data_IF_069083921777
#
_entry.id   IF_069083921777
#
_cell.length_a   1.000
_cell.length_b   1.000
_cell.length_c   1.000
_cell.angle_alpha   90.00
_cell.angle_beta   90.00
_cell.angle_gamma   90.00
#
_symmetry.space_group_name_H-M   'P 1'
#
loop_
_entity.id
_entity.type
_entity.pdbx_description
1 polymer ?
#
# COMPACT_ATOMS: atom_id res chain seq x y z
N UNK A 1 5.78 -22.81 -6.13
CA UNK A 1 5.33 -21.58 -6.41
C UNK A 1 6.58 -20.98 -6.69
N UNK A 2 7.72 -20.68 -6.55
CA UNK A 2 8.52 -19.65 -7.06
C UNK A 2 8.41 -19.92 -8.72
N UNK A 3 9.00 -20.86 -9.51
CA UNK A 3 8.64 -21.39 -10.73
C UNK A 3 8.53 -20.69 -11.82
N UNK A 4 6.80 -20.47 -11.45
CA UNK A 4 6.16 -20.18 -12.13
C UNK A 4 6.27 -18.42 -12.57
N UNK A 5 5.90 -17.32 -11.49
CA UNK A 5 5.90 -16.14 -11.89
C UNK A 5 6.95 -15.49 -12.69
N UNK A 6 8.25 -16.18 -12.93
CA UNK A 6 9.42 -15.35 -13.71
C UNK A 6 9.75 -15.93 -14.88
N UNK A 7 8.69 -17.29 -14.86
CA UNK A 7 8.89 -17.36 -16.70
C UNK A 7 8.95 -16.97 -17.66
N UNK A 8 9.61 -17.20 -18.78
CA UNK A 8 9.68 -16.29 -20.09
C UNK A 8 8.87 -16.41 -20.89
N UNK A 9 7.53 -17.17 -21.06
CA UNK A 9 7.02 -17.91 -21.69
C UNK A 9 5.69 -17.33 -22.05
N UNK A 10 5.76 -16.56 -20.56
CA UNK A 10 4.06 -16.01 -20.11
C UNK A 10 4.07 -14.83 -20.57
N UNK A 11 2.87 -14.67 -21.56
CA UNK A 11 2.64 -12.69 -21.60
C UNK A 11 2.85 -11.58 -20.30
N UNK A 12 3.53 -10.70 -20.74
CA UNK A 12 3.50 -9.43 -19.76
C UNK A 12 2.45 -9.15 -18.71
N UNK A 13 1.49 -9.43 -19.83
CA UNK A 13 0.25 -8.89 -18.69
C UNK A 13 -0.20 -10.15 -17.69
N UNK A 14 -0.18 -11.45 -18.10
CA UNK A 14 -0.27 -12.39 -17.45
C UNK A 14 0.65 -12.68 -16.07
N UNK A 15 1.74 -12.07 -16.66
CA UNK A 15 2.59 -11.82 -15.01
C UNK A 15 2.36 -11.03 -14.11
N UNK A 16 2.13 -9.74 -14.85
CA UNK A 16 1.46 -8.81 -13.71
C UNK A 16 0.52 -9.30 -13.17
N UNK A 17 -0.44 -9.70 -13.63
CA UNK A 17 -1.97 -10.05 -13.14
C UNK A 17 -1.61 -11.52 -11.72
N UNK A 18 -0.75 -12.21 -12.49
CA UNK A 18 -0.21 -13.51 -11.18
C UNK A 18 0.30 -12.48 -9.95
N UNK A 19 1.03 -11.45 -10.11
CA UNK A 19 1.90 -10.40 -9.12
C UNK A 19 0.66 -10.14 -8.20
N UNK A 20 -0.28 -9.08 -8.85
CA UNK A 20 -1.39 -8.91 -8.08
C UNK A 20 -2.12 -9.71 -7.27
N UNK A 21 -2.33 -10.77 -7.87
CA UNK A 21 -3.36 -12.19 -7.66
C UNK A 21 -2.92 -12.91 -6.41
N UNK A 22 -1.34 -12.72 -6.51
CA UNK A 22 -0.80 -13.63 -5.08
C UNK A 22 0.60 -12.59 -4.39
N UNK A 23 0.94 -11.75 -4.87
CA UNK A 23 1.94 -11.08 -4.29
C UNK A 23 0.99 -9.92 -3.31
N UNK A 24 0.42 -8.95 -4.58
CA UNK A 24 -0.16 -7.66 -3.66
C UNK A 24 -1.47 -8.65 -3.21
N UNK A 25 -2.37 -9.47 -3.62
CA UNK A 25 -3.22 -9.70 -2.02
C UNK A 25 -2.64 -9.76 -0.89
N UNK A 26 -1.76 -10.92 -1.06
CA UNK A 26 -0.78 -10.91 0.71
C UNK A 26 -0.76 -9.45 1.25
N UNK A 27 0.46 -8.85 0.41
CA UNK A 27 0.78 -7.49 0.93
C UNK A 27 -0.13 -6.50 1.63
N UNK A 28 -1.62 -6.42 0.70
CA UNK A 28 -2.62 -5.77 0.67
C UNK A 28 -3.53 -6.29 1.93
N UNK A 29 -3.96 -7.55 2.20
CA UNK A 29 -4.42 -7.69 3.26
C UNK A 29 -4.06 -7.60 4.59
N UNK A 30 -5.89 -7.09 5.38
CA UNK A 30 -5.25 -6.06 6.74
C UNK A 30 -4.88 -4.15 6.48
N UNK A 31 -4.66 -4.11 5.61
CA UNK A 31 -4.16 -2.67 5.44
C UNK A 31 -4.84 -1.86 5.31
N UNK A 32 -6.24 -1.94 6.30
CA UNK A 32 -7.41 -1.05 6.22
C UNK A 32 -6.33 -0.76 7.92
N UNK A 33 -6.20 -1.32 8.55
CA UNK A 33 -5.84 -1.25 10.13
C UNK A 33 -4.30 -0.44 10.37
N UNK A 34 -3.58 -0.56 9.20
CA UNK A 34 -2.56 -0.34 9.46
C UNK A 34 -2.24 1.20 9.34
N UNK A 35 -1.70 2.01 10.10
CA UNK A 35 -0.81 3.18 10.25
C UNK A 35 0.35 3.30 9.73
N UNK A 36 0.75 3.77 8.55
CA UNK A 36 1.40 3.97 7.91
C UNK A 36 2.11 5.04 7.64
N UNK A 37 3.64 4.96 7.81
CA UNK A 37 4.70 6.11 7.62
C UNK A 37 5.08 6.54 6.47
N UNK A 38 5.43 7.83 6.17
CA UNK A 38 6.18 8.38 5.11
C UNK A 38 7.43 6.96 4.68
N UNK A 39 8.19 6.34 5.36
CA UNK A 39 9.13 5.82 5.78
C UNK A 39 8.63 4.39 4.85
N UNK A 40 7.37 3.68 5.57
CA UNK A 40 6.82 2.63 4.99
C UNK A 40 6.32 2.71 3.28
N UNK A 41 5.39 3.93 3.16
CA UNK A 41 5.08 4.06 1.74
C UNK A 41 6.46 4.10 0.93
N UNK A 42 7.48 4.50 1.27
CA UNK A 42 8.76 4.54 0.80
C UNK A 42 9.22 3.20 0.32
N UNK A 43 9.01 2.33 1.32
CA UNK A 43 9.36 1.02 1.21
C UNK A 43 8.78 -0.07 0.17
N UNK A 44 6.98 0.30 0.80
CA UNK A 44 6.45 -0.37 -0.32
C UNK A 44 6.34 0.62 -2.15
N UNK A 45 6.62 1.32 -2.40
CA UNK A 45 7.01 2.51 -3.56
C UNK A 45 8.60 1.31 -4.00
N UNK A 46 9.14 1.27 -3.34
CA UNK A 46 10.52 0.50 -4.04
C UNK A 46 10.37 -1.04 -4.03
N UNK A 47 9.27 -1.66 -3.25
CA UNK A 47 9.14 -3.47 -3.29
C UNK A 47 8.19 -2.90 -4.82
N UNK A 48 7.19 -2.33 -4.55
CA UNK A 48 6.34 -1.94 -5.91
C UNK A 48 7.40 -1.96 -7.45
N UNK A 49 8.40 -1.39 -7.44
CA UNK A 49 9.08 -0.71 -8.51
C UNK A 49 10.30 -2.01 -8.86
N UNK A 50 10.48 -2.64 -7.27
CA UNK A 50 11.41 -3.88 -7.32
C UNK A 50 11.13 -5.00 -8.41
N UNK A 51 9.48 -5.40 -8.02
CA UNK A 51 8.97 -6.51 -8.37
C UNK A 51 8.86 -6.35 -10.40
N UNK A 52 8.42 -4.72 -10.66
CA UNK A 52 8.18 -4.58 -12.24
C UNK A 52 9.55 -4.81 -12.65
N UNK A 53 11.15 -4.54 -12.23
CA UNK A 53 12.00 -4.81 -12.47
C UNK A 53 12.22 -6.33 -13.13
N UNK A 54 11.97 -7.40 -11.76
CA UNK A 54 11.88 -8.03 -11.82
C UNK A 54 11.48 -9.20 -12.83
N UNK A 55 9.93 -8.74 -13.23
CA UNK A 55 8.94 -9.31 -14.31
C UNK A 55 9.57 -9.07 -15.35
N UNK A 56 9.95 -7.46 -16.07
CA UNK A 56 10.72 -7.12 -17.01
C UNK A 56 12.24 -7.71 -16.98
N UNK A 57 12.50 -8.68 -15.87
CA UNK A 57 14.07 -8.76 -16.35
C UNK A 57 15.09 -8.27 -15.95
N UNK A 58 14.81 -7.02 -16.11
CA UNK A 58 15.63 -5.64 -15.84
C UNK A 58 17.38 -6.09 -15.13
N UNK A 59 18.71 -6.43 -15.68
CA UNK A 59 19.68 -6.63 -14.77
C UNK A 59 20.01 -4.95 -13.97
N UNK A 60 20.98 -4.89 -12.91
CA UNK A 60 21.02 -4.14 -12.31
C UNK A 60 22.48 -3.57 -13.07
N UNK A 61 22.72 -3.63 -13.86
CA UNK A 61 24.21 -3.68 -14.87
C UNK A 61 23.33 -2.27 -15.64
N UNK A 62 22.44 -2.91 -15.89
CA UNK A 62 21.69 -1.44 -17.13
C UNK A 62 21.74 -0.70 -16.50
N UNK A 63 21.44 -0.12 -15.24
CA UNK A 63 21.13 1.30 -14.88
C UNK A 63 19.86 1.97 -15.20
N UNK A 64 19.17 1.20 -15.71
CA UNK A 64 17.77 2.19 -16.23
C UNK A 64 16.95 2.52 -15.42
N UNK A 65 16.65 3.92 -15.36
CA UNK A 65 15.37 4.60 -14.44
C UNK A 65 14.66 3.88 -14.02
N UNK A 66 13.90 4.22 -13.39
CA UNK A 66 12.41 3.71 -12.21
C UNK A 66 11.18 4.36 -13.62
N UNK A 67 11.40 5.50 -13.81
CA UNK A 67 10.46 5.89 -14.97
C UNK A 67 10.86 5.32 -15.71
N UNK A 68 11.58 5.14 -16.95
CA UNK A 68 11.35 3.85 -17.96
C UNK A 68 10.76 2.80 -17.57
N UNK A 69 10.97 2.49 -16.61
CA UNK A 69 10.33 0.70 -15.77
C UNK A 69 8.94 1.04 -16.13
N UNK A 70 8.19 1.71 -15.60
CA UNK A 70 6.91 2.29 -15.68
C UNK A 70 5.88 2.49 -17.21
N UNK A 71 6.65 2.72 -17.69
CA UNK A 71 6.75 3.55 -19.07
C UNK A 71 6.41 2.54 -20.19
N UNK A 72 7.78 1.37 -19.87
CA UNK A 72 7.77 0.28 -20.58
C UNK A 72 6.43 -0.47 -20.47
N UNK A 73 5.78 -0.58 -18.79
CA UNK A 73 4.99 -1.37 -18.45
C UNK A 73 3.30 -0.26 -18.71
N UNK A 74 3.51 0.64 -19.27
CA UNK A 74 2.14 1.57 -19.11
C UNK A 74 1.54 1.70 -17.94
N UNK A 75 2.19 1.74 -16.82
CA UNK A 75 1.56 1.46 -15.56
C UNK A 75 2.16 2.76 -15.00
N UNK A 76 0.81 3.00 -13.66
CA UNK A 76 1.34 3.76 -12.14
C UNK A 76 2.05 3.13 -10.94
N UNK A 77 1.69 3.90 -10.20
CA UNK A 77 2.31 2.84 -8.67
C UNK A 77 0.78 2.52 -8.08
N UNK A 78 0.50 1.11 -7.95
CA UNK A 78 -0.89 0.77 -7.73
C UNK A 78 -0.88 0.55 -6.17
N UNK A 79 0.35 0.25 -5.76
CA UNK A 79 -0.15 -0.09 -4.35
C UNK A 79 -0.43 0.96 -3.23
N UNK A 80 0.29 2.32 -3.31
CA UNK A 80 -0.10 3.08 -3.08
C UNK A 80 -1.33 3.93 -2.80
N UNK A 81 -1.72 3.77 -3.79
CA UNK A 81 -3.55 3.71 -4.34
C UNK A 81 -4.46 2.97 -3.92
N UNK A 82 -3.93 1.82 -3.63
CA UNK A 82 -4.97 0.77 -3.15
C UNK A 82 -4.92 0.93 -1.97
N UNK A 83 -3.64 1.43 -1.36
CA UNK A 83 -4.19 1.80 -0.06
C UNK A 83 -4.97 2.53 0.81
N UNK A 84 -4.91 3.65 0.06
CA UNK A 84 -5.03 4.81 0.37
C UNK A 84 -6.99 5.05 0.16
N UNK A 85 -7.23 3.85 -1.02
CA UNK A 85 -8.95 4.18 -1.52
C UNK A 85 -9.25 2.64 -0.48
N UNK A 86 -8.91 1.73 0.27
CA UNK A 86 -9.43 1.01 0.95
C UNK A 86 -9.59 1.34 2.27
N UNK A 87 -8.53 2.28 2.89
CA UNK A 87 -8.23 2.83 4.32
C UNK A 87 -9.77 3.80 4.35
N UNK A 88 -9.50 5.00 3.10
CA UNK A 88 -11.00 5.75 3.07
C UNK A 88 -12.08 4.68 2.83
N UNK A 89 -12.51 3.70 2.36
CA UNK A 89 -13.70 2.57 1.89
C UNK A 89 -13.75 2.18 3.79
N UNK A 90 -12.89 1.79 4.56
CA UNK A 90 -12.97 1.41 5.57
C UNK A 90 -13.12 2.35 6.56
N UNK A 91 -12.78 3.68 6.47
CA UNK A 91 -13.43 4.82 7.50
C UNK A 91 -14.56 5.10 6.94
N UNK A 92 -15.19 5.12 5.80
CA UNK A 92 -16.46 5.30 5.36
C UNK A 92 -17.34 4.25 6.15
N UNK A 93 -17.15 2.84 6.04
CA UNK A 93 -17.70 2.07 6.54
C UNK A 93 -17.80 2.36 7.90
N UNK A 94 -17.22 2.28 8.61
CA UNK A 94 -17.00 2.47 10.15
C UNK A 94 -17.88 3.70 10.62
N UNK A 95 -17.83 4.76 9.70
CA UNK A 95 -18.39 5.90 10.06
C UNK A 95 -20.18 5.80 9.68
N UNK A 96 -20.51 5.14 9.12
CA UNK A 96 -21.63 4.94 8.02
C UNK A 96 -23.12 4.88 9.46
N UNK A 97 -22.54 4.59 10.16
CA UNK A 97 -23.57 4.44 11.08
C UNK A 97 -23.29 3.45 13.04
N UNK A 98 -24.21 3.75 13.84
CA UNK A 98 -24.24 3.56 15.17
C UNK A 98 -23.68 1.92 15.75
N UNK A 99 -23.42 1.34 15.08
CA UNK A 99 -23.05 0.02 15.19
C UNK A 99 -21.44 -0.07 15.60
N UNK A 100 -20.73 0.73 15.15
CA UNK A 100 -19.38 0.28 14.90
C UNK A 100 -18.76 1.92 16.05
N UNK A 101 -19.69 2.05 17.22
CA UNK A 101 -19.66 3.07 18.24
C UNK A 101 -17.83 3.20 18.63
N UNK A 102 -18.01 1.85 19.39
CA UNK A 102 -16.20 2.07 20.04
C UNK A 102 -15.00 1.90 18.61
N UNK A 103 -15.18 1.44 18.03
CA UNK A 103 -13.97 1.91 16.99
C UNK A 103 -14.03 3.15 16.42
N UNK A 104 -15.27 4.10 15.71
CA UNK A 104 -15.26 5.19 15.95
C UNK A 104 -14.84 6.06 16.85
N UNK A 105 -14.72 5.92 18.18
CA UNK A 105 -14.00 6.41 19.35
C UNK A 105 -12.67 6.51 19.53
N UNK A 106 -12.04 4.98 18.87
CA UNK A 106 -10.60 4.73 18.80
C UNK A 106 -10.14 5.09 17.84
N UNK A 107 -10.92 5.64 16.60
CA UNK A 107 -10.47 6.39 15.29
C UNK A 107 -10.00 7.44 15.48
N UNK A 108 -11.07 8.03 16.08
CA UNK A 108 -10.82 9.64 16.23
C UNK A 108 -10.37 9.83 17.44
N UNK A 109 -9.63 9.04 17.65
CA UNK A 109 -8.87 8.95 19.08
C UNK A 109 -9.10 10.07 20.55
N UNK A 110 -11.08 9.89 20.76
CA UNK A 110 -11.52 10.25 21.46
C UNK A 110 -11.61 9.32 22.79
N UNK A 111 -10.36 9.30 23.34
CA UNK A 111 -10.36 8.44 24.83
C UNK A 111 -10.22 9.69 25.57
N UNK A 112 -10.79 8.98 26.74
CA UNK A 112 -10.93 9.99 27.90
C UNK A 112 -9.43 9.93 28.72
N UNK A 113 -9.02 11.22 29.30
CA UNK A 113 -7.64 11.18 29.85
C UNK A 113 -6.58 12.34 29.20
N UNK A 114 -6.00 12.38 30.32
CA UNK A 114 -4.77 13.38 29.65
C UNK A 114 -3.89 12.57 29.44
N UNK A 115 -2.78 12.99 28.34
CA UNK A 115 -2.08 12.13 27.01
C UNK A 115 -0.30 12.57 27.63
N UNK A 116 0.11 11.69 27.63
CA UNK A 116 1.93 11.73 28.34
C UNK A 116 2.29 12.78 27.83
N UNK A 117 3.54 13.65 28.28
CA UNK A 117 4.06 14.65 27.81
C UNK A 117 4.71 14.83 26.59
N UNK A 118 5.39 15.13 25.17
CA UNK A 118 5.85 15.06 24.37
C UNK A 118 4.92 14.69 22.86
N UNK A 119 5.94 14.27 22.24
CA UNK A 119 5.19 14.08 20.57
C UNK A 119 4.74 12.84 20.53
N UNK A 120 3.09 12.63 20.43
CA UNK A 120 2.40 11.35 20.69
C UNK A 120 2.43 10.72 18.96
N UNK A 121 2.47 9.41 19.14
CA UNK A 121 2.49 8.49 17.90
C UNK A 121 1.77 8.73 16.51
N UNK A 122 1.70 8.73 15.93
CA UNK A 122 0.59 8.97 14.47
C UNK A 122 -0.51 8.08 14.89
N UNK A 123 -1.65 9.13 15.19
CA UNK A 123 -3.11 7.91 15.22
C UNK A 123 -3.32 7.67 13.86
N UNK A 124 -4.80 6.58 13.65
CA UNK A 124 -4.68 6.40 11.96
C UNK A 124 -5.30 7.70 11.96
N UNK A 125 -6.73 8.44 12.00
CA UNK A 125 -6.88 9.46 11.59
C UNK A 125 -6.08 10.66 11.37
N UNK A 126 -5.07 10.86 11.88
CA UNK A 126 -3.93 11.96 11.64
C UNK A 126 -3.20 10.86 10.26
N UNK A 127 -3.27 9.80 10.31
CA UNK A 127 -2.42 9.34 9.12
C UNK A 127 -3.21 9.59 7.85
N UNK A 128 -4.49 9.53 7.60
CA UNK A 128 -5.27 9.86 6.65
C UNK A 128 -5.16 11.22 6.17
N UNK A 129 -5.59 11.82 7.38
CA UNK A 129 -5.50 14.03 6.87
C UNK A 129 -3.96 13.72 6.39
N UNK A 130 -2.96 13.17 6.80
CA UNK A 130 -1.84 13.81 6.27
C UNK A 130 -1.85 13.56 4.71
N UNK A 131 -2.46 12.51 4.14
CA UNK A 131 -2.91 12.24 2.59
C UNK A 131 -3.80 12.98 1.60
N UNK A 132 -4.71 13.81 2.60
CA UNK A 132 -5.54 14.70 2.17
C UNK A 132 -5.58 16.07 2.43
N UNK A 133 -4.89 16.63 3.49
CA UNK A 133 -4.46 17.97 3.53
C UNK A 133 -3.91 18.58 2.87
#
# INVERSE_FOLDING_TARGET
>A
MSKVLWKRDLKLALRIHLLRCYVFSVLLYDVESWTVNKIDLNRLDTFEKWCYRRILKVSWVEKIRNSTILERLSKTIEIIKSIKQRKLEYFGHVMRGPKYRLLQNIMQGKIAGKGSPGRRRTSWLKNLRQWYD
#
